data_IF_652332676601
#
_entry.id   IF_652332676601
#
_cell.length_a   1.000
_cell.length_b   1.000
_cell.length_c   1.000
_cell.angle_alpha   90.00
_cell.angle_beta   90.00
_cell.angle_gamma   90.00
#
_symmetry.space_group_name_H-M   'P 1'
#
loop_
_entity.id
_entity.type
_entity.pdbx_description
1 polymer ?
#
# COMPACT_ATOMS: atom_id res chain seq x y z
N UNK A 1 59.42 -35.32 -6.22
CA UNK A 1 58.01 -34.88 -6.32
C UNK A 1 57.55 -33.83 -5.59
N UNK A 2 58.01 -33.27 -4.89
CA UNK A 2 57.21 -31.74 -3.86
C UNK A 2 57.37 -30.49 -5.18
N UNK A 3 58.13 -30.79 -6.11
CA UNK A 3 58.44 -29.80 -6.98
C UNK A 3 57.27 -29.73 -8.61
N UNK A 4 57.03 -30.72 -8.98
CA UNK A 4 55.67 -30.88 -9.85
C UNK A 4 54.35 -30.31 -9.24
N UNK A 5 54.21 -30.98 -8.27
CA UNK A 5 52.67 -30.64 -7.35
C UNK A 5 52.84 -29.01 -6.93
N UNK A 6 53.95 -28.52 -7.02
CA UNK A 6 53.84 -26.73 -6.67
C UNK A 6 53.50 -25.89 -7.94
N UNK A 7 54.08 -26.28 -9.25
CA UNK A 7 53.77 -26.10 -10.55
C UNK A 7 52.49 -26.36 -10.99
N UNK A 8 51.93 -27.69 -10.65
CA UNK A 8 50.52 -27.68 -11.28
C UNK A 8 49.37 -26.97 -10.36
N UNK A 9 49.87 -26.81 -9.10
CA UNK A 9 49.11 -25.61 -7.70
C UNK A 9 48.95 -24.38 -8.45
N UNK A 10 50.38 -23.25 -9.05
CA UNK A 10 50.24 -22.52 -9.34
C UNK A 10 49.85 -22.14 -10.51
N UNK A 11 50.01 -23.07 -11.90
CA UNK A 11 49.07 -23.25 -12.94
C UNK A 11 47.73 -22.99 -12.95
N UNK A 12 46.97 -23.55 -11.84
CA UNK A 12 45.86 -23.70 -11.68
C UNK A 12 45.17 -22.61 -10.52
N UNK A 13 45.68 -21.57 -10.22
CA UNK A 13 45.84 -20.35 -9.57
C UNK A 13 45.53 -19.30 -10.86
N UNK A 14 46.72 -19.85 -11.54
CA UNK A 14 46.63 -18.82 -12.71
C UNK A 14 45.65 -18.78 -13.78
N UNK A 15 45.42 -20.11 -14.05
CA UNK A 15 44.50 -20.12 -14.67
C UNK A 15 43.11 -19.57 -14.61
N UNK A 16 42.58 -20.08 -13.10
CA UNK A 16 41.59 -19.16 -12.25
C UNK A 16 41.44 -17.81 -12.02
N UNK A 17 42.64 -17.07 -12.12
CA UNK A 17 42.66 -15.75 -12.17
C UNK A 17 42.84 -14.90 -13.39
N UNK A 18 42.75 -15.85 -15.02
CA UNK A 18 42.00 -15.51 -15.91
C UNK A 18 40.79 -15.59 -16.61
N UNK A 19 40.03 -16.29 -15.54
CA UNK A 19 38.65 -16.87 -15.71
C UNK A 19 37.77 -15.54 -14.34
N UNK A 20 38.74 -14.71 -13.61
CA UNK A 20 38.23 -13.19 -13.07
C UNK A 20 36.91 -12.69 -14.17
N UNK A 21 36.20 -13.34 -14.96
CA UNK A 21 34.90 -12.12 -15.59
C UNK A 21 35.26 -10.66 -15.15
N UNK A 22 35.52 -9.78 -15.74
CA UNK A 22 34.85 -8.61 -15.32
C UNK A 22 33.60 -8.29 -15.03
N UNK A 23 33.76 -8.31 -13.43
CA UNK A 23 32.26 -8.42 -12.96
C UNK A 23 32.07 -7.16 -13.59
N UNK A 24 30.99 -6.53 -14.54
CA UNK A 24 30.33 -5.53 -14.87
C UNK A 24 29.34 -5.11 -13.72
N UNK A 25 30.16 -4.71 -12.72
CA UNK A 25 28.64 -3.43 -12.26
C UNK A 25 27.81 -2.92 -13.08
N UNK A 26 26.45 -2.88 -13.39
CA UNK A 26 25.63 -2.61 -13.87
C UNK A 26 25.29 -1.58 -13.21
N UNK A 27 25.75 -0.11 -13.52
CA UNK A 27 25.43 1.24 -13.35
C UNK A 27 24.08 1.61 -13.87
N UNK A 28 23.44 1.19 -12.83
CA UNK A 28 21.93 1.68 -12.76
C UNK A 28 21.67 2.97 -12.41
N UNK A 29 22.84 3.95 -11.88
CA UNK A 29 22.81 5.31 -11.49
C UNK A 29 23.04 6.29 -12.85
N UNK A 30 23.57 6.15 -14.09
CA UNK A 30 23.65 6.29 -15.32
C UNK A 30 22.40 6.27 -16.07
N UNK A 31 21.46 5.10 -16.01
CA UNK A 31 20.39 4.87 -16.63
C UNK A 31 19.10 5.24 -16.18
N UNK A 32 19.55 5.77 -15.45
CA UNK A 32 18.06 6.69 -14.52
C UNK A 32 18.00 8.12 -14.67
N UNK A 33 17.15 8.70 -14.93
CA UNK A 33 16.62 9.66 -15.25
C UNK A 33 16.35 10.45 -14.03
N UNK A 34 16.58 11.39 -14.13
CA UNK A 34 15.97 11.89 -12.34
C UNK A 34 15.20 13.16 -12.71
N UNK A 35 14.00 13.62 -12.63
CA UNK A 35 13.13 15.26 -12.36
C UNK A 35 12.53 15.40 -11.33
N UNK A 36 12.55 16.80 -11.01
CA UNK A 36 11.61 17.11 -9.87
C UNK A 36 10.28 17.74 -10.45
N UNK A 37 9.12 17.90 -10.36
CA UNK A 37 8.17 18.46 -10.60
C UNK A 37 7.99 19.74 -10.04
N UNK A 38 7.33 20.73 -10.68
CA UNK A 38 7.04 22.27 -9.99
C UNK A 38 6.72 21.85 -8.21
N UNK A 39 5.27 20.88 -8.13
CA UNK A 39 4.76 20.57 -7.11
C UNK A 39 5.90 19.82 -5.82
N UNK A 40 7.12 19.43 -6.33
CA UNK A 40 8.45 19.08 -4.81
C UNK A 40 8.00 17.18 -5.80
N UNK A 41 7.18 16.33 -6.59
CA UNK A 41 7.08 15.31 -6.79
C UNK A 41 8.56 15.09 -7.41
N UNK A 42 9.58 14.04 -7.01
CA UNK A 42 10.10 13.41 -7.68
C UNK A 42 9.95 12.26 -8.63
N UNK A 43 10.12 12.39 -10.07
CA UNK A 43 10.03 11.49 -11.34
C UNK A 43 11.71 10.24 -11.21
N UNK A 44 11.47 9.22 -11.42
CA UNK A 44 12.46 8.61 -11.91
C UNK A 44 12.49 7.30 -13.05
N UNK A 45 12.79 7.30 -14.22
CA UNK A 45 12.26 7.25 -15.39
C UNK A 45 13.65 5.76 -15.59
N UNK A 46 13.34 5.38 -15.79
CA UNK A 46 14.47 3.68 -16.64
C UNK A 46 14.07 3.35 -17.75
N UNK A 47 13.99 3.62 -18.84
CA UNK A 47 13.90 3.12 -19.85
C UNK A 47 14.69 1.82 -20.20
N UNK A 48 13.68 0.69 -20.56
CA UNK A 48 13.78 -0.43 -21.12
C UNK A 48 13.30 -1.11 -22.31
N UNK A 49 14.33 -1.33 -23.01
CA UNK A 49 12.87 -1.74 -24.28
C UNK A 49 13.33 -3.06 -24.82
N UNK A 50 12.74 -3.53 -23.99
CA UNK A 50 12.56 -5.20 -23.95
C UNK A 50 11.29 -5.63 -24.56
N UNK A 51 10.46 -4.78 -23.83
CA UNK A 51 9.00 -5.06 -23.73
C UNK A 51 8.24 -3.75 -24.13
N UNK A 52 7.13 -3.70 -24.36
CA UNK A 52 6.16 -2.75 -24.52
C UNK A 52 5.25 -2.52 -23.68
N UNK A 53 5.82 -2.84 -22.24
CA UNK A 53 5.29 -2.54 -21.01
C UNK A 53 6.01 -1.38 -19.92
N UNK A 54 5.37 -0.86 -19.21
CA UNK A 54 5.94 -0.25 -18.39
C UNK A 54 5.53 -0.54 -16.78
N UNK A 55 6.47 -1.03 -15.81
CA UNK A 55 6.22 -1.26 -14.52
C UNK A 55 6.05 0.29 -13.63
N UNK A 56 5.04 1.22 -13.05
CA UNK A 56 4.65 2.21 -12.35
C UNK A 56 4.41 1.84 -10.90
N UNK A 57 4.95 2.55 -10.61
CA UNK A 57 5.62 3.07 -9.04
C UNK A 57 4.99 4.49 -8.30
N UNK A 58 4.17 4.48 -7.13
CA UNK A 58 4.28 5.51 -6.16
C UNK A 58 4.50 5.16 -5.64
N UNK A 59 5.74 5.99 -4.34
CA UNK A 59 6.26 5.89 -3.32
C UNK A 59 6.17 6.81 -2.50
N UNK A 60 5.15 7.07 -1.05
CA UNK A 60 4.53 8.13 -0.31
C UNK A 60 5.69 7.74 0.52
N UNK A 61 6.58 8.59 1.25
CA UNK A 61 7.40 8.63 2.76
C UNK A 61 6.77 8.62 3.57
N UNK A 62 5.57 7.76 3.69
CA UNK A 62 4.69 7.25 5.03
C UNK A 62 4.74 6.13 5.41
N UNK A 63 4.49 5.86 6.80
CA UNK A 63 4.52 3.98 6.98
C UNK A 63 4.19 4.00 8.32
N UNK A 64 4.57 2.97 9.36
CA UNK A 64 3.87 3.02 10.63
C UNK A 64 4.76 4.11 11.66
N UNK A 65 6.26 4.39 10.64
CA UNK A 65 6.76 5.32 11.87
C UNK A 65 6.22 6.90 12.28
N UNK A 66 5.17 7.21 11.13
CA UNK A 66 4.57 8.53 11.36
C UNK A 66 3.57 8.12 11.99
N UNK A 67 3.10 7.21 12.68
CA UNK A 67 1.84 6.84 13.00
C UNK A 67 1.65 7.68 14.79
N UNK A 68 1.19 7.91 15.25
CA UNK A 68 1.16 8.20 16.73
C UNK A 68 0.35 7.14 18.02
N UNK A 69 0.56 6.95 18.85
CA UNK A 69 0.62 6.09 19.91
C UNK A 69 -1.33 6.03 20.45
N UNK A 70 -1.76 4.83 19.63
CA UNK A 70 -3.08 4.46 19.80
C UNK A 70 -4.42 5.02 18.71
N UNK A 71 -3.21 5.37 17.40
CA UNK A 71 -3.63 5.22 15.95
C UNK A 71 -2.61 4.54 15.04
N UNK A 72 -1.92 3.33 15.28
CA UNK A 72 -1.50 2.34 14.92
C UNK A 72 -2.41 1.60 13.99
N UNK A 73 -1.71 1.39 12.86
CA UNK A 73 -2.40 0.93 11.64
C UNK A 73 -3.19 1.65 10.38
N UNK A 74 -2.75 3.44 11.20
CA UNK A 74 -3.67 3.95 10.21
C UNK A 74 -2.75 4.09 9.20
N UNK A 75 -1.90 4.12 8.52
CA UNK A 75 -1.11 4.14 7.26
C UNK A 75 -1.27 3.11 6.58
N UNK A 76 -1.61 1.68 6.94
CA UNK A 76 -1.82 0.39 6.21
C UNK A 76 -3.42 0.30 5.99
N UNK A 77 -4.85 1.10 6.79
CA UNK A 77 -5.60 1.65 6.46
C UNK A 77 -5.73 2.09 5.81
N UNK A 78 -5.53 3.57 5.78
CA UNK A 78 -5.28 4.74 4.22
C UNK A 78 -4.99 3.61 3.14
N UNK A 79 -3.62 2.75 2.90
CA UNK A 79 -3.18 2.23 1.70
C UNK A 79 -4.79 1.84 1.41
N UNK A 80 -5.67 0.45 2.00
CA UNK A 80 -6.45 0.16 1.72
C UNK A 80 -7.78 1.04 0.98
N UNK A 81 -8.07 2.42 1.83
CA UNK A 81 -9.06 3.33 1.66
C UNK A 81 -8.12 3.76 -0.08
N UNK A 82 -7.83 4.10 -0.60
CA UNK A 82 -7.41 4.42 -1.76
C UNK A 82 -7.48 3.72 -2.49
N UNK A 83 -8.07 2.91 -2.16
CA UNK A 83 -8.41 1.41 -3.92
C UNK A 83 -9.67 2.10 -3.48
N UNK A 84 -10.55 2.52 -2.58
CA UNK A 84 -12.35 3.22 -2.33
C UNK A 84 -12.87 3.66 -3.77
N UNK A 85 -11.75 4.74 -4.73
CA UNK A 85 -11.84 5.60 -5.59
C UNK A 85 -12.15 6.66 -5.29
N UNK A 86 -12.35 7.75 -5.89
CA UNK A 86 -12.61 8.91 -6.09
C UNK A 86 -13.77 9.81 -6.45
N UNK A 87 -13.54 11.13 -6.07
CA UNK A 87 -15.17 11.61 -6.56
C UNK A 87 -15.73 11.85 -7.72
N UNK A 88 -15.04 10.70 -8.86
CA UNK A 88 -15.36 10.45 -10.56
C UNK A 88 -15.19 8.90 -10.22
N UNK A 89 -14.28 8.35 -10.00
CA UNK A 89 -13.84 6.83 -10.23
C UNK A 89 -15.01 6.00 -8.93
N UNK A 90 -15.41 5.19 -9.02
CA UNK A 90 -16.03 4.30 -8.49
C UNK A 90 -18.09 4.77 -7.39
N UNK A 91 -17.93 5.45 -8.45
CA UNK A 91 -19.06 6.14 -8.15
C UNK A 91 -20.57 6.47 -9.46
N UNK A 92 -21.80 6.26 -9.50
CA UNK A 92 -22.30 6.23 -10.27
C UNK A 92 -23.10 8.00 -10.26
N UNK A 93 -23.21 8.61 -8.76
CA UNK A 93 -23.58 9.86 -8.85
C UNK A 93 -22.96 10.27 -7.32
N UNK A 94 -21.63 10.90 -7.14
CA UNK A 94 -20.68 11.37 -6.42
C UNK A 94 -22.00 12.77 -5.41
N UNK A 95 -22.74 13.32 -6.22
CA UNK A 95 -23.47 14.30 -5.57
C UNK A 95 -24.08 13.79 -4.47
N UNK A 96 -25.05 12.64 -4.87
CA UNK A 96 -25.91 12.12 -4.22
C UNK A 96 -25.37 11.38 -2.89
N UNK A 97 -23.67 10.97 -3.12
CA UNK A 97 -23.33 9.85 -2.91
C UNK A 97 -22.92 10.42 -1.25
N UNK A 98 -22.24 11.71 -1.24
CA UNK A 98 -21.62 12.46 -0.39
C UNK A 98 -22.43 12.50 0.84
N UNK A 99 -23.71 12.97 0.48
CA UNK A 99 -24.88 13.22 1.52
C UNK A 99 -24.90 12.09 2.25
N UNK A 100 -24.53 10.79 1.84
CA UNK A 100 -24.85 9.50 2.78
C UNK A 100 -23.47 9.29 3.29
N UNK A 101 -22.31 9.56 2.87
CA UNK A 101 -21.29 9.31 3.39
C UNK A 101 -20.46 10.01 4.58
N UNK A 102 -21.83 10.87 4.65
CA UNK A 102 -21.66 12.19 5.56
C UNK A 102 -22.27 11.50 6.87
N UNK A 103 -23.53 10.98 6.38
CA UNK A 103 -24.21 10.39 7.59
C UNK A 103 -24.13 8.85 7.79
N UNK A 104 -23.56 8.53 6.73
CA UNK A 104 -22.10 7.21 7.49
C UNK A 104 -21.09 7.60 8.52
N UNK A 105 -20.60 8.34 8.10
CA UNK A 105 -19.54 8.65 9.26
C UNK A 105 -19.81 9.39 10.44
N UNK A 106 -20.61 10.87 10.38
CA UNK A 106 -21.68 10.97 11.51
C UNK A 106 -21.94 9.69 12.36
N UNK A 107 -22.93 8.43 11.75
CA UNK A 107 -23.11 7.96 12.73
C UNK A 107 -21.92 6.33 13.37
N UNK A 108 -21.28 6.37 12.69
CA UNK A 108 -20.44 5.40 13.27
C UNK A 108 -19.66 6.23 13.75
N UNK A 109 -19.02 7.76 14.00
CA UNK A 109 -18.22 8.20 14.74
C UNK A 109 -19.40 8.20 16.52
N UNK A 110 -20.30 8.52 16.10
CA UNK A 110 -21.14 8.37 17.63
C UNK A 110 -21.32 6.90 17.93
N UNK A 111 -21.09 6.01 16.74
CA UNK A 111 -21.09 4.14 17.36
C UNK A 111 -20.16 4.08 18.23
N UNK A 112 -18.77 4.64 17.74
CA UNK A 112 -17.15 4.28 18.00
C UNK A 112 -17.34 5.26 19.37
N UNK A 113 -17.52 6.87 19.25
CA UNK A 113 -17.41 7.50 20.79
C UNK A 113 -18.13 6.36 22.18
N UNK A 114 -19.70 6.03 21.62
CA UNK A 114 -20.58 4.91 22.24
C UNK A 114 -19.76 3.56 23.09
N UNK A 115 -19.37 3.24 22.23
CA UNK A 115 -17.71 1.95 22.46
C UNK A 115 -16.93 2.39 23.25
N UNK A 116 -16.31 3.54 22.87
CA UNK A 116 -15.41 3.51 23.80
C UNK A 116 -15.82 3.75 24.96
N UNK A 117 -16.42 4.29 26.09
CA UNK A 117 -17.53 3.91 27.24
C UNK A 117 -17.20 3.22 27.68
N UNK A 118 -17.17 1.38 26.80
CA UNK A 118 -16.47 0.39 27.72
C UNK A 118 -17.63 -0.32 28.12
N UNK A 119 -17.83 -0.56 29.51
CA UNK A 119 -19.17 -0.85 30.76
C UNK A 119 -19.64 0.25 31.36
N UNK A 120 -19.69 0.95 30.69
CA UNK A 120 -20.60 2.20 30.46
C UNK A 120 -21.18 2.54 29.60
N UNK A 121 -21.04 1.54 28.52
CA UNK A 121 -21.79 1.90 26.84
C UNK A 121 -23.04 1.79 27.35
N UNK A 122 -24.13 2.85 26.70
CA UNK A 122 -25.37 2.14 26.46
C UNK A 122 -26.19 1.22 25.84
N UNK A 123 -26.22 -0.57 25.77
CA UNK A 123 -26.67 -1.51 25.13
C UNK A 123 -27.59 -0.77 24.08
N UNK A 124 -28.51 -0.14 24.44
CA UNK A 124 -29.62 -0.24 23.18
C UNK A 124 -29.31 1.34 22.20
N UNK A 125 -28.09 2.03 22.34
CA UNK A 125 -28.05 3.28 22.26
C UNK A 125 -27.21 2.40 20.93
N UNK A 126 -25.93 1.22 21.30
CA UNK A 126 -24.91 0.44 20.19
C UNK A 126 -26.23 -0.61 19.26
N UNK A 127 -27.06 -0.40 20.06
CA UNK A 127 -27.49 -1.51 18.71
C UNK A 127 -28.56 -0.15 18.06
N UNK A 128 -29.07 0.55 18.18
CA UNK A 128 -29.43 1.51 17.26
C UNK A 128 -28.46 2.28 16.33
N UNK A 129 -27.82 2.50 16.86
CA UNK A 129 -26.66 2.73 16.24
C UNK A 129 -25.85 2.28 15.14
N UNK A 130 -25.58 0.46 14.92
CA UNK A 130 -24.68 -0.54 14.64
C UNK A 130 -26.34 -0.48 13.28
N UNK A 131 -27.67 -0.31 13.81
CA UNK A 131 -28.77 -0.99 12.87
C UNK A 131 -28.73 -0.05 12.05
N UNK A 132 -28.68 1.50 12.13
CA UNK A 132 -28.81 2.63 11.06
C UNK A 132 -27.35 2.64 10.39
N UNK A 133 -26.24 2.49 10.96
CA UNK A 133 -25.00 2.27 10.07
C UNK A 133 -24.96 1.65 8.97
N UNK A 134 -25.84 -0.03 9.29
CA UNK A 134 -25.56 -0.89 8.44
C UNK A 134 -26.83 -0.45 7.30
N UNK A 135 -27.95 0.59 7.76
CA UNK A 135 -29.01 0.61 6.72
C UNK A 135 -28.40 1.76 6.11
N UNK A 136 -27.88 2.73 6.09
CA UNK A 136 -26.62 3.71 5.73
C UNK A 136 -25.91 2.72 4.35
N UNK A 137 -25.46 2.12 4.80
CA UNK A 137 -24.38 1.55 4.10
C UNK A 137 -24.73 0.77 3.34
N UNK A 138 -25.83 -0.15 3.24
CA UNK A 138 -27.47 -0.54 2.23
C UNK A 138 -27.29 0.81 1.06
N UNK A 139 -28.24 1.54 1.25
CA UNK A 139 -28.62 2.72 0.75
C UNK A 139 -27.22 3.52 -0.28
N UNK A 140 -26.18 3.12 0.41
CA UNK A 140 -24.76 4.27 -0.10
C UNK A 140 -24.24 2.95 -1.67
N UNK A 141 -24.61 1.37 -1.23
CA UNK A 141 -24.49 0.79 -2.66
C UNK A 141 -25.33 0.78 -3.68
N UNK A 142 -26.11 1.75 -3.56
CA UNK A 142 -26.79 2.54 -4.97
C UNK A 142 -25.93 3.17 -5.83
N UNK A 143 -24.88 3.95 -5.12
CA UNK A 143 -24.10 5.06 -5.54
C UNK A 143 -22.73 4.24 -6.14
N UNK A 144 -22.45 3.66 -5.14
CA UNK A 144 -20.93 2.45 -5.21
C UNK A 144 -20.68 1.59 -6.33
N UNK A 145 -20.18 2.09 -6.64
CA UNK A 145 -19.51 0.64 -8.04
C UNK A 145 -17.62 0.73 -7.34
N UNK A 146 -18.03 -0.79 -6.91
CA UNK A 146 -16.75 -1.08 -6.07
C UNK A 146 -15.86 -2.01 -7.40
N UNK A 147 -14.38 -2.00 -6.70
CA UNK A 147 -12.90 -2.29 -7.52
C UNK A 147 -12.64 -1.44 -8.76
N UNK A 148 -13.36 -0.48 -8.76
CA UNK A 148 -13.62 0.45 -10.13
C UNK A 148 -12.26 0.66 -10.93
N UNK A 149 -11.18 0.90 -9.73
CA UNK A 149 -9.73 1.37 -10.02
C UNK A 149 -9.06 0.28 -10.46
N UNK A 150 -9.44 -0.94 -9.70
CA UNK A 150 -8.79 -2.45 -10.05
C UNK A 150 -9.29 -2.72 -11.46
N UNK A 151 -10.95 -2.49 -11.78
CA UNK A 151 -11.59 -2.84 -13.49
C UNK A 151 -10.66 -2.01 -14.38
N UNK A 152 -10.71 -0.46 -13.81
CA UNK A 152 -10.25 0.55 -15.08
C UNK A 152 -8.59 -0.09 -15.15
N UNK A 153 -7.80 -0.89 -14.40
CA UNK A 153 -6.27 -1.26 -14.66
C UNK A 153 -6.50 -2.77 -15.30
N UNK A 154 -7.18 -3.41 -15.03
CA UNK A 154 -7.08 -4.45 -15.69
C UNK A 154 -8.16 -4.84 -17.14
N UNK A 155 -9.22 -3.91 -17.33
CA UNK A 155 -9.66 -3.60 -18.50
C UNK A 155 -9.03 -2.77 -19.85
N UNK A 156 -7.65 -2.29 -19.06
CA UNK A 156 -6.69 -1.51 -20.10
C UNK A 156 -5.19 -2.82 -20.08
N UNK A 157 -5.36 -3.66 -19.68
CA UNK A 157 -3.99 -4.91 -19.58
C UNK A 157 -3.17 -4.54 -19.04
N UNK A 158 -3.47 -3.61 -16.95
CA UNK A 158 -3.17 -3.82 -16.04
C UNK A 158 -2.45 -5.55 -15.24
N UNK A 159 -1.34 -5.50 -15.31
CA UNK A 159 -1.55 -6.48 -14.50
C UNK A 159 -0.36 -6.47 -13.30
N UNK A 160 -0.28 -6.92 -11.86
CA UNK A 160 0.51 -6.91 -10.71
C UNK A 160 -0.12 -5.60 -9.73
N UNK A 161 -1.04 -5.29 -10.26
CA UNK A 161 -1.85 -4.39 -9.28
C UNK A 161 -1.85 -4.52 -7.75
N UNK A 162 -1.06 -3.59 -6.94
CA UNK A 162 -1.05 -3.96 -5.46
C UNK A 162 -0.10 -2.90 -4.85
N UNK A 163 -0.17 -3.10 -3.40
CA UNK A 163 0.42 -1.91 -2.65
C UNK A 163 0.88 -2.57 -1.17
N UNK A 164 1.67 -2.13 -0.93
CA UNK A 164 2.42 -2.16 0.41
C UNK A 164 3.16 -0.76 1.71
N UNK A 165 2.05 -1.19 2.58
CA UNK A 165 2.66 -0.63 3.54
C UNK A 165 3.64 -0.69 4.78
N UNK A 166 4.79 -0.32 4.54
CA UNK A 166 6.20 -0.55 5.66
C UNK A 166 6.38 0.35 6.41
N UNK A 167 7.37 0.71 6.72
CA UNK A 167 7.61 0.72 8.58
C UNK A 167 7.86 2.70 8.16
N UNK A 168 8.62 2.99 6.98
CA UNK A 168 8.80 4.04 6.33
C UNK A 168 8.12 4.77 5.14
N UNK A 169 7.61 3.43 4.32
CA UNK A 169 6.87 3.69 3.14
C UNK A 169 5.83 3.09 2.87
N UNK A 170 4.49 3.65 2.33
CA UNK A 170 3.81 2.96 1.36
C UNK A 170 3.94 3.44 -0.13
N UNK A 171 3.75 1.65 -0.96
CA UNK A 171 3.90 1.82 -1.93
C UNK A 171 2.72 1.33 -2.90
N UNK A 172 2.53 1.97 -4.04
CA UNK A 172 1.60 1.64 -5.35
C UNK A 172 1.88 1.32 -6.23
N UNK A 173 1.58 0.03 -6.88
CA UNK A 173 2.28 -0.44 -8.23
C UNK A 173 0.90 -0.90 -9.33
N UNK A 174 1.60 -1.00 -10.21
CA UNK A 174 0.85 -1.42 -11.83
C UNK A 174 1.81 -2.12 -12.77
N UNK A 175 1.72 -2.83 -13.38
CA UNK A 175 1.94 -2.67 -14.70
C UNK A 175 1.15 -2.99 -16.07
N UNK A 176 1.49 -1.93 -16.77
CA UNK A 176 0.60 -1.23 -18.29
C UNK A 176 1.47 -1.75 -19.31
N UNK A 177 0.64 -1.66 -20.57
CA UNK A 177 1.03 -1.34 -21.58
C UNK A 177 1.69 -0.32 -21.63
N UNK A 178 2.76 0.24 -22.34
CA UNK A 178 3.53 1.39 -22.77
C UNK A 178 2.65 1.98 -22.95
N UNK A 179 1.56 2.30 -23.78
CA UNK A 179 0.80 3.46 -24.54
C UNK A 179 -0.50 3.63 -23.21
N UNK A 180 -0.51 3.17 -22.26
CA UNK A 180 -1.43 3.36 -21.10
C UNK A 180 -0.48 4.04 -19.81
N UNK A 181 0.33 4.75 -20.08
CA UNK A 181 0.96 5.40 -18.98
C UNK A 181 -0.10 7.22 -19.06
N UNK A 182 -0.33 7.62 -19.76
CA UNK A 182 -1.36 8.71 -19.63
C UNK A 182 -2.87 7.98 -18.35
N UNK A 183 -3.54 7.24 -19.33
CA UNK A 183 -4.37 6.48 -17.82
C UNK A 183 -4.15 6.40 -16.81
N UNK A 184 -2.87 5.98 -16.26
CA UNK A 184 -1.90 5.60 -15.12
C UNK A 184 -2.17 6.99 -14.47
N UNK A 185 -1.47 7.92 -15.17
CA UNK A 185 -1.59 9.33 -14.68
C UNK A 185 -2.42 10.05 -13.91
N UNK A 186 -3.32 9.53 -15.20
CA UNK A 186 -5.04 10.40 -14.36
C UNK A 186 -5.71 10.11 -13.39
N UNK A 187 -5.98 8.60 -13.14
CA UNK A 187 -6.28 7.57 -12.36
C UNK A 187 -5.70 7.94 -10.78
N UNK A 188 -4.17 8.08 -10.72
CA UNK A 188 -3.08 8.24 -9.80
C UNK A 188 -3.35 9.33 -9.40
N UNK A 189 -3.28 10.74 -10.09
CA UNK A 189 -3.30 12.19 -9.78
C UNK A 189 -5.10 12.23 -9.53
N UNK A 190 -6.05 11.35 -9.60
CA UNK A 190 -7.34 11.46 -9.24
C UNK A 190 -7.54 10.90 -7.99
N UNK A 191 -6.75 9.81 -7.47
CA UNK A 191 -6.60 9.05 -6.24
C UNK A 191 -6.15 10.01 -5.66
N UNK A 192 -4.72 10.61 -5.60
CA UNK A 192 -4.31 11.66 -5.11
C UNK A 192 -4.95 12.66 -4.48
N UNK A 193 -5.84 13.62 -5.35
CA UNK A 193 -6.26 14.82 -5.11
C UNK A 193 -7.73 15.10 -4.53
N UNK A 194 -8.58 13.59 -5.01
CA UNK A 194 -9.78 13.52 -4.92
C UNK A 194 -10.50 12.22 -4.27
N UNK A 195 -9.46 11.62 -3.33
CA UNK A 195 -9.98 10.44 -2.73
C UNK A 195 -11.32 10.21 -1.86
N UNK A 196 -11.60 9.20 -1.90
CA UNK A 196 -13.01 8.96 -1.13
C UNK A 196 -13.65 7.82 -0.51
N UNK A 197 -12.80 8.05 1.00
CA UNK A 197 -13.18 6.98 1.97
C UNK A 197 -14.35 5.66 2.19
N UNK A 198 -14.84 5.32 0.67
CA UNK A 198 -15.93 4.28 1.05
C UNK A 198 -15.67 3.17 1.65
N UNK A 199 -16.87 2.77 2.13
CA UNK A 199 -16.42 1.63 3.04
C UNK A 199 -15.56 1.36 4.34
N UNK A 200 -15.38 2.61 4.86
CA UNK A 200 -14.50 2.95 5.98
C UNK A 200 -14.27 1.41 6.91
N UNK A 201 -15.80 1.89 7.34
CA UNK A 201 -16.05 1.15 8.64
C UNK A 201 -15.37 -0.76 8.24
N UNK A 202 -16.04 -0.94 7.39
CA UNK A 202 -16.02 -2.32 6.70
C UNK A 202 -14.46 -2.63 6.18
N UNK A 203 -13.34 -1.91 5.89
CA UNK A 203 -12.39 -2.05 5.67
C UNK A 203 -11.09 -1.62 7.10
N UNK A 204 -11.49 -1.24 7.79
CA UNK A 204 -10.91 -1.04 9.14
C UNK A 204 -11.40 -2.07 9.65
N UNK A 205 -12.39 -3.22 9.93
CA UNK A 205 -12.42 -4.65 9.93
C UNK A 205 -11.62 -5.38 9.56
N UNK A 206 -11.66 -5.51 8.33
CA UNK A 206 -10.85 -6.35 7.03
C UNK A 206 -9.35 -6.05 7.83
N UNK A 207 -8.82 -4.76 7.74
CA UNK A 207 -7.24 -4.60 8.35
C UNK A 207 -7.28 -5.19 9.39
N UNK A 208 -7.85 -4.93 10.31
CA UNK A 208 -7.67 -5.17 12.46
C UNK A 208 -7.58 -7.32 11.98
N UNK A 209 -8.69 -7.71 11.18
CA UNK A 209 -8.62 -8.89 10.97
C UNK A 209 -7.62 -9.38 10.34
N UNK A 210 -6.78 -8.62 9.25
CA UNK A 210 -4.97 -9.06 8.57
C UNK A 210 -4.22 -9.42 9.71
N UNK A 211 -4.47 -8.28 10.55
CA UNK A 211 -3.68 -8.16 11.57
C UNK A 211 -3.86 -9.35 12.65
N UNK A 212 -5.07 -9.56 12.62
CA UNK A 212 -5.42 -10.92 13.90
C UNK A 212 -4.52 -11.78 13.26
N UNK A 213 -4.88 -12.01 11.73
CA UNK A 213 -4.08 -13.33 11.09
C UNK A 213 -2.40 -13.75 11.09
N UNK A 214 -1.73 -12.11 10.98
CA UNK A 214 -0.35 -12.26 10.67
C UNK A 214 0.14 -12.10 12.13
N UNK A 215 -0.16 -11.45 12.94
CA UNK A 215 0.33 -11.10 14.53
C UNK A 215 -0.13 -11.78 15.25
N UNK A 216 -1.42 -11.73 15.63
CA UNK A 216 -1.66 -12.36 16.87
C UNK A 216 -2.28 -13.79 17.01
N UNK A 217 -2.21 -14.45 15.91
CA UNK A 217 -2.76 -15.89 15.57
C UNK A 217 -1.65 -16.69 15.34
N UNK A 218 -0.88 -16.15 14.67
CA UNK A 218 0.78 -16.47 13.69
C UNK A 218 1.66 -16.22 14.77
N UNK A 219 2.77 -17.91 15.19
CA UNK A 219 3.66 -17.39 16.22
C UNK A 219 4.67 -16.66 15.60
N UNK A 220 5.24 -16.41 13.91
CA UNK A 220 6.51 -16.08 13.89
C UNK A 220 5.85 -14.60 13.43
N UNK A 221 5.09 -14.29 13.69
CA UNK A 221 4.17 -12.69 13.76
C UNK A 221 4.81 -12.16 15.19
N UNK A 222 3.93 -13.00 15.91
CA UNK A 222 4.29 -12.41 17.39
C UNK A 222 5.49 -12.55 18.08
N UNK A 223 6.61 -13.45 17.66
CA UNK A 223 7.78 -13.32 18.08
C UNK A 223 8.08 -12.57 17.36
N UNK A 224 8.12 -12.01 16.15
CA UNK A 224 8.78 -10.94 15.21
C UNK A 224 8.26 -9.44 16.37
N UNK A 225 6.83 -8.88 16.42
CA UNK A 225 6.79 -8.29 16.91
C UNK A 225 7.20 -7.99 18.48
N UNK A 226 7.03 -9.02 19.06
CA UNK A 226 8.15 -9.06 20.29
C UNK A 226 9.39 -8.41 19.87
N UNK A 227 9.86 -9.04 19.32
CA UNK A 227 11.44 -8.67 19.06
C UNK A 227 11.54 -7.48 18.58
N UNK A 228 10.53 -6.87 17.60
CA UNK A 228 11.11 -4.86 17.55
C UNK A 228 10.13 -4.52 18.61
N UNK A 229 9.61 -4.64 19.89
CA UNK A 229 9.31 -4.27 21.10
C UNK A 229 10.12 -4.21 21.81
N UNK A 230 10.93 -4.88 21.93
CA UNK A 230 12.44 -5.12 22.84
C UNK A 230 13.39 -4.26 22.38
N UNK A 231 13.39 -4.53 21.10
CA UNK A 231 14.71 -4.09 20.22
C UNK A 231 14.94 -2.57 20.55
N UNK A 232 13.54 -1.76 19.87
CA UNK A 232 12.95 -0.20 19.93
C UNK A 232 12.25 0.48 21.17
N UNK A 233 12.63 0.69 22.02
CA UNK A 233 11.91 1.19 22.98
C UNK A 233 11.94 2.27 23.42
N UNK A 234 11.72 3.13 22.03
CA UNK A 234 11.70 4.20 22.18
C UNK A 234 11.50 4.76 20.23
N UNK A 235 12.25 4.10 19.88
CA UNK A 235 11.33 4.36 17.95
C UNK A 235 10.37 3.77 17.38
N UNK A 236 9.86 4.64 16.87
CA UNK A 236 8.09 4.09 16.42
C UNK A 236 8.78 2.62 15.77
N UNK A 237 9.46 2.31 15.50
CA UNK A 237 9.66 1.13 14.71
C UNK A 237 8.94 -0.57 15.82
N UNK A 238 8.91 -0.29 17.50
CA UNK A 238 8.27 -0.86 18.13
C UNK A 238 6.85 -1.25 17.66
#
# INVERSE_FOLDING_TARGET
MMKRTNLLIFSSVLLLLFFADNSYCFDLENKISKTKLQNGLTVLIMERHASPTVSLYIRHRVGAVDETEGETGAAHLLEHMMFKGTTSIGTTNYKAEKIILQEIEKTGNALDREKSKGKKADSRRLQILAAKLKQLETKHKKYFVPNAIDRLYTENGGLDMNASTGQDITTYQVSLPSNKIELWARIESDRLMNPVFREFYTERSVVMEERRQRVETDPQGKLYEHFLSTTYKYHPYR
#
